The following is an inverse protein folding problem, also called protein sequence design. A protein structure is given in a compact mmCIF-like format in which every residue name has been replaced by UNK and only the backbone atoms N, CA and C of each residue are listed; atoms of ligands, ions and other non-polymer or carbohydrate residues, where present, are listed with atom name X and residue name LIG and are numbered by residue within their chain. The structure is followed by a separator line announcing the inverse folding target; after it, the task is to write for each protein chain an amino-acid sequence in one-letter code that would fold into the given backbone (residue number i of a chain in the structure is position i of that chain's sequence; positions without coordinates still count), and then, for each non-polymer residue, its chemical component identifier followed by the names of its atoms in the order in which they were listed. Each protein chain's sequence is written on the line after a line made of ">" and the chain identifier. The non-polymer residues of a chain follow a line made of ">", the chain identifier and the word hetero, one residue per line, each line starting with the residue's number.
data_IF_057824868343
#
_entry.id   IF_057824868343
#
_cell.length_a   1.000
_cell.length_b   1.000
_cell.length_c   1.000
_cell.angle_alpha   90.00
_cell.angle_beta   90.00
_cell.angle_gamma   90.00
#
_symmetry.space_group_name_H-M   'P 1'
#
loop_
_entity.id
_entity.type
_entity.pdbx_description
1 polymer ?
#
# COMPACT_ATOMS: atom_id res chain seq x y z
N UNK A 1 16.89 -0.95 5.95
CA UNK A 1 15.94 -1.80 6.63
C UNK A 1 14.91 -2.15 5.66
N UNK A 2 14.77 -2.80 5.72
CA UNK A 2 13.39 -3.05 4.31
C UNK A 2 12.32 -2.13 4.48
N UNK A 3 11.82 -1.01 3.17
CA UNK A 3 10.63 -0.14 3.95
C UNK A 3 9.47 -1.40 3.75
N UNK A 4 8.81 -1.17 5.05
CA UNK A 4 7.34 -2.04 5.34
C UNK A 4 6.13 -1.00 4.57
N UNK A 5 5.64 -1.66 3.44
CA UNK A 5 4.62 -0.98 3.12
C UNK A 5 2.69 -1.73 3.70
N UNK A 6 2.37 -1.02 3.95
CA UNK A 6 0.61 -1.86 4.66
C UNK A 6 -0.35 -1.21 3.88
N UNK A 7 -1.20 -2.39 3.14
CA UNK A 7 -2.55 -1.88 2.22
C UNK A 7 -3.46 -2.17 2.78
N UNK A 8 -4.42 -1.37 2.44
CA UNK A 8 -6.05 -2.76 2.84
C UNK A 8 -6.23 -2.88 1.68
N UNK A 9 -6.80 -4.32 1.58
CA UNK A 9 -7.30 -5.45 0.44
C UNK A 9 -8.76 -4.90 -0.12
N UNK A 10 -9.39 -4.20 1.22
CA UNK A 10 -10.87 -3.65 0.22
C UNK A 10 -10.64 -2.47 -0.31
N UNK A 11 -9.39 -1.17 -0.28
CA UNK A 11 -9.28 -0.45 -0.74
C UNK A 11 -7.91 -0.45 -2.45
N UNK A 12 -8.04 -1.42 -2.92
CA UNK A 12 -7.15 -1.90 -4.04
C UNK A 12 -8.15 -2.52 -4.43
N UNK A 13 -8.16 -2.63 -6.35
CA UNK A 13 -8.98 -4.03 -6.49
C UNK A 13 -7.91 -4.90 -6.76
N UNK A 14 -6.96 -4.37 -7.47
CA UNK A 14 -6.06 -6.16 -8.03
C UNK A 14 -4.69 -6.18 -6.89
N UNK A 15 -4.92 -6.70 -5.80
CA UNK A 15 -4.29 -7.40 -4.57
C UNK A 15 -2.84 -8.60 -5.19
N UNK A 16 -2.80 -9.23 -6.32
CA UNK A 16 -1.99 -9.72 -6.96
C UNK A 16 -0.96 -9.14 -7.56
N UNK A 17 -1.69 -8.06 -8.54
CA UNK A 17 -1.04 -7.46 -9.19
C UNK A 17 0.13 -6.14 -8.25
N UNK A 18 -0.49 -5.84 -7.12
CA UNK A 18 0.57 -4.84 -6.18
C UNK A 18 1.26 -6.18 -5.29
N UNK A 19 1.26 -7.45 -5.16
CA UNK A 19 2.17 -8.33 -4.40
C UNK A 19 3.10 -8.63 -5.62
N UNK A 20 2.77 -8.37 -6.65
CA UNK A 20 4.22 -8.97 -7.71
C UNK A 20 5.09 -8.08 -8.03
N UNK A 21 4.51 -6.76 -8.27
CA UNK A 21 5.15 -5.60 -8.31
C UNK A 21 6.25 -4.76 -7.26
N UNK A 22 5.59 -5.57 -5.87
CA UNK A 22 6.75 -5.40 -4.82
C UNK A 22 7.54 -6.44 -4.17
N UNK A 23 7.30 -7.86 -5.12
CA UNK A 23 7.83 -9.05 -4.82
C UNK A 23 9.02 -8.57 -5.74
N UNK A 24 9.26 -8.17 -6.56
CA UNK A 24 10.16 -7.50 -7.95
C UNK A 24 11.21 -6.77 -6.83
N UNK A 25 10.36 -6.00 -6.04
CA UNK A 25 11.15 -4.98 -5.09
C UNK A 25 11.73 -5.33 -3.86
N UNK A 26 12.63 -4.60 -3.19
CA UNK A 26 13.15 -5.73 -1.98
C UNK A 26 12.45 -5.22 -0.62
N UNK A 27 11.02 -4.64 -0.97
CA UNK A 27 10.90 -3.70 0.41
C UNK A 27 9.29 -4.82 0.77
N UNK A 28 8.81 -4.89 1.98
CA UNK A 28 8.13 -5.55 1.95
C UNK A 28 6.77 -5.06 2.68
N UNK A 29 5.67 -5.88 1.63
CA UNK A 29 4.60 -5.53 1.50
C UNK A 29 3.67 -6.40 2.46
N UNK A 30 2.75 -5.78 3.13
CA UNK A 30 1.81 -6.11 4.00
C UNK A 30 0.22 -6.01 3.51
N UNK A 31 -0.53 -6.93 3.64
CA UNK A 31 -1.40 -6.90 3.26
C UNK A 31 -2.48 -6.81 4.64
N UNK A 32 -3.47 -5.89 4.52
CA UNK A 32 -3.89 -5.34 5.71
C UNK A 32 -5.64 -5.61 5.56
N UNK A 33 -6.87 -5.89 6.41
CA UNK A 33 -7.71 -6.38 6.22
C UNK A 33 -8.45 -4.89 6.49
N UNK A 34 -8.01 -4.38 7.12
CA UNK A 34 -8.46 -2.95 7.89
C UNK A 34 -7.50 -2.37 8.67
N UNK A 35 -6.61 -1.06 8.17
CA UNK A 35 -5.62 -0.70 8.78
C UNK A 35 -5.96 0.85 9.97
N UNK A 36 -7.24 -0.33 10.39
CA UNK A 36 -8.32 0.66 11.67
C UNK A 36 -8.10 1.66 11.34
N UNK A 37 -7.87 2.94 9.96
CA UNK A 37 -8.70 4.23 9.43
C UNK A 37 -10.29 3.96 8.89
N UNK A 38 -11.15 3.17 9.55
CA UNK A 38 -12.76 3.23 9.23
C UNK A 38 -13.44 4.86 8.62
N UNK A 39 -13.76 4.26 7.44
CA UNK A 39 -13.91 5.27 6.54
C UNK A 39 -13.08 5.82 5.73
N UNK A 40 -11.65 6.29 6.19
CA UNK A 40 -10.82 6.62 4.95
C UNK A 40 -10.44 5.92 3.65
N UNK A 41 -10.76 4.72 4.09
CA UNK A 41 -10.57 3.82 2.83
C UNK A 41 -11.35 3.75 2.01
N UNK A 42 -12.36 4.61 2.42
CA UNK A 42 -13.52 4.78 1.20
C UNK A 42 -13.02 5.68 0.28
N UNK A 43 -12.27 6.56 1.53
CA UNK A 43 -12.57 8.23 1.20
C UNK A 43 -11.42 8.68 -0.02
N UNK A 44 -10.18 8.08 0.54
CA UNK A 44 -8.88 8.25 -0.60
C UNK A 44 -7.86 7.40 -0.33
N UNK A 45 -7.27 7.22 -1.66
CA UNK A 45 -6.31 6.59 -1.37
C UNK A 45 -5.11 6.08 -0.56
N UNK A 46 -5.07 5.22 -0.04
CA UNK A 46 -3.80 5.73 1.47
C UNK A 46 -2.84 4.35 1.56
N UNK A 47 -1.41 4.14 1.42
CA UNK A 47 -0.53 3.41 2.17
C UNK A 47 0.01 3.56 3.12
N UNK A 48 0.48 2.79 4.17
CA UNK A 48 1.14 3.03 5.19
C UNK A 48 2.57 2.40 5.15
N UNK A 49 3.67 3.20 4.88
CA UNK A 49 5.20 3.03 4.78
C UNK A 49 6.13 3.23 5.99
N UNK A 50 6.47 2.17 6.48
CA UNK A 50 7.33 2.52 7.78
C UNK A 50 6.51 2.51 9.05
N UNK A 51 5.11 2.59 8.77
CA UNK A 51 4.02 3.58 10.23
C UNK A 51 4.00 4.85 9.75
N UNK A 52 4.35 5.71 8.40
CA UNK A 52 3.86 6.90 8.45
C UNK A 52 2.86 6.62 6.97
N UNK A 53 1.98 7.20 7.22
CA UNK A 53 0.35 7.57 6.23
C UNK A 53 0.88 8.13 5.44
N UNK A 54 1.00 7.46 3.89
CA UNK A 54 1.20 8.43 2.79
C UNK A 54 -0.06 7.92 2.38
N UNK A 55 -0.79 9.05 1.67
CA UNK A 55 -1.80 9.59 1.11
C UNK A 55 -1.58 10.04 -0.85
N UNK A 56 -2.02 9.28 -1.92
CA UNK A 56 -1.92 10.12 -3.17
C UNK A 56 -3.30 10.19 -3.87
N UNK A 57 -3.26 10.02 -4.89
CA UNK A 57 -4.56 9.89 -6.19
C UNK A 57 -4.77 8.33 -6.08
N UNK A 58 -3.83 7.44 -6.90
CA UNK A 58 -4.04 5.96 -6.81
C UNK A 58 -3.20 4.60 -6.07
N UNK A 59 -3.80 4.07 -5.65
CA UNK A 59 -2.77 3.45 -4.55
C UNK A 59 -1.99 2.96 -5.92
N UNK A 60 -2.18 2.39 -6.67
CA UNK A 60 -1.27 1.73 -7.92
C UNK A 60 -0.10 2.92 -7.84
N UNK A 61 -0.11 3.97 -8.29
CA UNK A 61 0.82 5.15 -8.25
C UNK A 61 1.32 5.02 -6.98
N UNK A 62 0.72 5.09 -5.73
CA UNK A 62 1.61 5.15 -4.54
C UNK A 62 2.52 3.75 -4.44
N UNK A 63 2.25 2.66 -4.51
CA UNK A 63 2.66 1.71 -4.47
C UNK A 63 4.27 1.48 -5.62
N UNK A 64 3.93 1.93 -6.83
CA UNK A 64 5.24 2.19 -7.39
C UNK A 64 6.26 3.72 -6.81
N UNK A 65 5.60 4.38 -6.25
CA UNK A 65 6.95 5.65 -5.80
C UNK A 65 7.22 4.38 -4.26
N UNK A 66 6.43 3.98 -3.69
CA UNK A 66 7.25 3.00 -2.77
C UNK A 66 7.97 1.84 -3.39
N UNK A 67 8.17 1.53 -4.10
CA UNK A 67 8.51 0.45 -4.89
C UNK A 67 9.79 0.43 -5.59
N UNK A 68 10.04 1.78 -5.97
CA UNK A 68 11.14 2.27 -7.04
C UNK A 68 12.21 3.29 -5.88
N UNK A 69 11.92 3.16 -4.59
CA UNK A 69 12.82 3.95 -3.46
C UNK A 69 13.70 2.95 -2.76
#
# INVERSE_FOLDING_TARGET
>A
MPSTVEYCISNVDDVQAVREQCSESSARVMERRCLQRCGRCFREPFLVVDGDVVTGADHEALLAEVTEQ
#
